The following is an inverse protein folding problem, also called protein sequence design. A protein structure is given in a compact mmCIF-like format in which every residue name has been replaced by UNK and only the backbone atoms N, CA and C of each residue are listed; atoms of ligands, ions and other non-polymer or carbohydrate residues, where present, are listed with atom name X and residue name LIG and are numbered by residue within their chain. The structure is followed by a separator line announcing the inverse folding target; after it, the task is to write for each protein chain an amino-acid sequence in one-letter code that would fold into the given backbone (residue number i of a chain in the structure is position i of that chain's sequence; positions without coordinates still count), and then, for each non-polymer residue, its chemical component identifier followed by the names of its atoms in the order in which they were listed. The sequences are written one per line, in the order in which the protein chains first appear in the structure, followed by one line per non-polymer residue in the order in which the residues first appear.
data_IF_765780065768
#
_entry.id   IF_765780065768
#
_cell.length_a   1.000
_cell.length_b   1.000
_cell.length_c   1.000
_cell.angle_alpha   90.00
_cell.angle_beta   90.00
_cell.angle_gamma   90.00
#
_symmetry.space_group_name_H-M   'P 1'
#
loop_
_entity.id
_entity.type
_entity.pdbx_description
1 polymer ?
2 non-polymer ?
3 water ?
#
# COMPACT_ATOMS: atom_id res chain seq x y z
N UNK A 6 11.43 -21.14 12.00
CA UNK A 6 11.54 -19.70 12.29
C UNK A 6 12.97 -19.18 12.23
N UNK A 7 13.23 -18.26 11.30
CA UNK A 7 14.57 -17.72 11.12
C UNK A 7 14.48 -16.26 10.72
N UNK A 8 15.64 -15.60 10.76
CA UNK A 8 15.75 -14.19 10.42
C UNK A 8 16.08 -14.05 8.95
N UNK A 9 15.20 -13.38 8.19
CA UNK A 9 15.36 -13.23 6.76
C UNK A 9 15.21 -11.75 6.40
N UNK A 10 15.83 -11.37 5.28
CA UNK A 10 15.71 -10.01 4.74
C UNK A 10 14.57 -9.98 3.73
N UNK A 11 13.67 -9.02 3.91
CA UNK A 11 12.48 -8.96 3.06
C UNK A 11 12.08 -7.50 2.84
N UNK A 12 11.19 -7.31 1.87
CA UNK A 12 10.56 -6.02 1.59
C UNK A 12 9.08 -6.18 1.88
N UNK A 13 8.54 -5.26 2.69
CA UNK A 13 7.17 -5.36 3.18
C UNK A 13 6.30 -4.38 2.43
N UNK A 14 5.10 -4.82 2.05
CA UNK A 14 4.15 -4.03 1.28
C UNK A 14 2.90 -3.81 2.11
N UNK A 15 2.47 -2.55 2.23
CA UNK A 15 1.25 -2.19 2.92
C UNK A 15 0.50 -1.16 2.10
N UNK A 16 -0.80 -1.38 1.91
CA UNK A 16 -1.62 -0.46 1.12
C UNK A 16 -3.07 -0.57 1.59
N UNK A 17 -3.76 0.58 1.62
CA UNK A 17 -5.14 0.62 2.04
C UNK A 17 -5.88 1.66 1.23
N UNK A 18 -7.19 1.75 1.45
CA UNK A 18 -8.04 2.69 0.75
C UNK A 18 -8.15 3.97 1.57
N UNK A 19 -7.91 5.11 0.93
CA UNK A 19 -7.96 6.38 1.63
C UNK A 19 -9.40 6.75 1.97
N UNK A 20 -9.59 7.29 3.18
CA UNK A 20 -10.90 7.72 3.67
C UNK A 20 -11.92 6.57 3.62
N UNK A 21 -11.45 5.36 3.94
CA UNK A 21 -12.33 4.20 3.89
C UNK A 21 -13.41 4.26 4.95
N UNK A 22 -13.14 4.92 6.08
CA UNK A 22 -14.16 5.06 7.12
C UNK A 22 -15.32 5.91 6.64
N UNK A 23 -15.02 7.05 6.00
CA UNK A 23 -16.08 7.89 5.45
C UNK A 23 -16.80 7.21 4.29
N UNK A 24 -16.10 6.34 3.56
CA UNK A 24 -16.75 5.60 2.49
C UNK A 24 -17.73 4.58 3.02
N UNK A 25 -17.39 3.90 4.12
CA UNK A 25 -18.31 2.95 4.75
C UNK A 25 -19.41 3.65 5.53
N UNK A 26 -19.30 4.95 5.75
CA UNK A 26 -20.32 5.70 6.47
C UNK A 26 -21.43 6.23 5.57
N UNK A 27 -21.18 6.36 4.27
CA UNK A 27 -22.14 6.93 3.35
C UNK A 27 -22.60 5.99 2.23
N UNK A 28 -21.80 4.98 1.89
CA UNK A 28 -22.19 4.09 0.80
C UNK A 28 -22.96 2.88 1.33
N UNK A 29 -23.87 2.34 0.52
CA UNK A 29 -24.59 1.13 0.93
C UNK A 29 -23.67 -0.08 0.95
N UNK A 30 -24.22 -1.19 1.47
CA UNK A 30 -23.41 -2.40 1.66
C UNK A 30 -22.96 -2.96 0.32
N UNK A 31 -23.86 -3.01 -0.67
CA UNK A 31 -23.51 -3.59 -1.96
C UNK A 31 -22.42 -2.79 -2.65
N UNK A 32 -22.38 -1.47 -2.44
CA UNK A 32 -21.36 -0.65 -3.09
C UNK A 32 -20.01 -0.74 -2.39
N UNK A 33 -20.00 -0.89 -1.06
CA UNK A 33 -18.74 -1.08 -0.34
C UNK A 33 -18.09 -2.39 -0.76
N UNK A 34 -18.92 -3.44 -0.96
CA UNK A 34 -18.39 -4.73 -1.38
C UNK A 34 -17.74 -4.61 -2.75
N UNK A 35 -18.41 -3.93 -3.69
CA UNK A 35 -17.87 -3.76 -5.03
C UNK A 35 -16.57 -2.97 -4.99
N UNK A 36 -16.52 -1.92 -4.17
CA UNK A 36 -15.33 -1.07 -4.11
C UNK A 36 -14.16 -1.81 -3.49
N UNK A 37 -14.41 -2.62 -2.46
CA UNK A 37 -13.32 -3.34 -1.80
C UNK A 37 -12.84 -4.49 -2.68
N UNK A 38 -13.78 -5.23 -3.29
CA UNK A 38 -13.38 -6.32 -4.19
C UNK A 38 -12.63 -5.78 -5.39
N UNK A 39 -12.98 -4.60 -5.87
CA UNK A 39 -12.22 -3.97 -6.94
C UNK A 39 -10.79 -3.66 -6.48
N UNK A 40 -10.65 -3.17 -5.26
CA UNK A 40 -9.33 -2.84 -4.74
C UNK A 40 -8.49 -4.08 -4.49
N UNK A 41 -9.11 -5.13 -3.94
CA UNK A 41 -8.38 -6.37 -3.70
C UNK A 41 -7.98 -7.05 -5.01
N UNK A 42 -8.84 -6.98 -6.03
CA UNK A 42 -8.54 -7.64 -7.30
C UNK A 42 -7.37 -6.95 -8.00
N UNK A 43 -7.33 -5.62 -7.96
CA UNK A 43 -6.26 -4.90 -8.64
C UNK A 43 -4.93 -5.09 -7.91
N UNK A 44 -4.97 -5.09 -6.57
CA UNK A 44 -3.73 -5.19 -5.80
C UNK A 44 -3.12 -6.59 -5.94
N UNK A 45 -3.90 -7.64 -5.66
CA UNK A 45 -3.34 -8.98 -5.65
C UNK A 45 -2.84 -9.41 -7.02
N UNK A 46 -3.53 -8.98 -8.08
CA UNK A 46 -3.11 -9.35 -9.43
C UNK A 46 -1.76 -8.73 -9.78
N UNK A 47 -1.59 -7.44 -9.49
CA UNK A 47 -0.35 -6.77 -9.83
C UNK A 47 0.78 -7.23 -8.93
N UNK A 48 0.49 -7.48 -7.65
CA UNK A 48 1.50 -8.00 -6.73
C UNK A 48 1.98 -9.38 -7.20
N UNK A 49 1.04 -10.26 -7.53
CA UNK A 49 1.40 -11.60 -7.98
C UNK A 49 2.08 -11.58 -9.34
N UNK A 50 1.78 -10.58 -10.17
CA UNK A 50 2.40 -10.53 -11.50
C UNK A 50 3.89 -10.23 -11.42
N UNK A 51 4.32 -9.47 -10.42
CA UNK A 51 5.72 -9.14 -10.24
C UNK A 51 6.43 -10.07 -9.26
N UNK A 52 5.85 -11.24 -8.98
CA UNK A 52 6.44 -12.19 -8.06
C UNK A 52 6.16 -11.95 -6.60
N UNK A 53 5.39 -10.92 -6.26
CA UNK A 53 5.05 -10.67 -4.88
C UNK A 53 4.12 -11.71 -4.31
N UNK A 54 3.99 -11.69 -2.98
CA UNK A 54 3.17 -12.66 -2.26
C UNK A 54 2.26 -11.92 -1.30
N UNK A 55 0.97 -11.86 -1.62
CA UNK A 55 -0.02 -11.26 -0.72
C UNK A 55 -0.18 -12.17 0.48
N UNK A 56 0.10 -11.64 1.67
CA UNK A 56 0.10 -12.45 2.88
C UNK A 56 -1.28 -12.54 3.52
N UNK A 57 -1.96 -11.41 3.71
CA UNK A 57 -3.23 -11.42 4.42
C UNK A 57 -3.95 -10.10 4.16
N UNK A 58 -5.28 -10.15 4.32
CA UNK A 58 -6.13 -8.97 4.26
C UNK A 58 -6.54 -8.58 5.68
N UNK A 59 -6.50 -7.28 5.97
CA UNK A 59 -6.91 -6.75 7.26
C UNK A 59 -7.88 -5.60 6.98
N UNK A 60 -9.17 -5.91 6.95
CA UNK A 60 -10.15 -4.91 6.57
C UNK A 60 -9.94 -4.50 5.13
N UNK A 61 -9.61 -3.23 4.92
CA UNK A 61 -9.30 -2.71 3.60
C UNK A 61 -7.80 -2.65 3.33
N UNK A 62 -6.99 -3.17 4.26
CA UNK A 62 -5.54 -3.12 4.12
C UNK A 62 -5.03 -4.40 3.46
N UNK A 63 -4.05 -4.24 2.58
CA UNK A 63 -3.43 -5.35 1.86
C UNK A 63 -1.97 -5.42 2.30
N UNK A 64 -1.56 -6.58 2.80
CA UNK A 64 -0.18 -6.83 3.22
C UNK A 64 0.46 -7.82 2.27
N UNK A 65 1.64 -7.49 1.78
CA UNK A 65 2.38 -8.36 0.87
C UNK A 65 3.87 -8.27 1.21
N UNK A 66 4.64 -9.19 0.65
CA UNK A 66 6.07 -9.24 0.90
C UNK A 66 6.80 -9.59 -0.38
N UNK A 67 7.98 -8.99 -0.56
CA UNK A 67 8.88 -9.29 -1.65
C UNK A 67 10.22 -9.73 -1.09
N UNK A 68 10.92 -10.57 -1.84
CA UNK A 68 12.24 -11.00 -1.41
C UNK A 68 13.21 -9.82 -1.44
N UNK A 69 14.38 -10.03 -0.83
CA UNK A 69 15.34 -8.94 -0.67
C UNK A 69 15.86 -8.40 -1.99
N UNK A 70 15.75 -9.17 -3.07
CA UNK A 70 16.24 -8.76 -4.38
C UNK A 70 15.15 -8.17 -5.26
N UNK A 71 13.94 -8.03 -4.75
CA UNK A 71 12.79 -7.59 -5.54
C UNK A 71 12.37 -6.16 -5.18
N UNK A 72 13.35 -5.29 -4.92
CA UNK A 72 13.04 -3.88 -4.72
C UNK A 72 12.56 -3.21 -5.98
N UNK A 73 13.01 -3.68 -7.14
CA UNK A 73 12.52 -3.18 -8.42
C UNK A 73 11.05 -3.52 -8.61
N UNK A 74 10.63 -4.70 -8.16
CA UNK A 74 9.24 -5.13 -8.37
C UNK A 74 8.30 -4.39 -7.44
N UNK A 75 8.71 -4.20 -6.17
CA UNK A 75 7.83 -3.54 -5.21
C UNK A 75 7.49 -2.12 -5.62
N UNK A 76 8.43 -1.43 -6.28
CA UNK A 76 8.15 -0.08 -6.75
C UNK A 76 7.27 -0.12 -8.00
N UNK A 77 7.59 -1.02 -8.94
CA UNK A 77 6.77 -1.16 -10.14
C UNK A 77 5.36 -1.62 -9.78
N UNK A 78 5.22 -2.51 -8.80
CA UNK A 78 3.90 -2.93 -8.35
C UNK A 78 3.11 -1.76 -7.80
N UNK A 79 3.75 -0.91 -6.99
CA UNK A 79 3.06 0.25 -6.44
C UNK A 79 2.65 1.22 -7.53
N UNK A 80 3.52 1.44 -8.52
CA UNK A 80 3.20 2.39 -9.59
C UNK A 80 2.12 1.85 -10.52
N UNK A 81 2.09 0.53 -10.74
CA UNK A 81 1.05 -0.05 -11.58
C UNK A 81 -0.31 0.00 -10.89
N UNK A 82 -0.33 -0.18 -9.57
CA UNK A 82 -1.59 -0.07 -8.84
C UNK A 82 -2.11 1.36 -8.87
N UNK A 83 -1.21 2.34 -8.71
CA UNK A 83 -1.62 3.73 -8.75
C UNK A 83 -2.12 4.10 -10.15
N UNK A 84 -1.45 3.61 -11.19
CA UNK A 84 -1.86 3.95 -12.55
C UNK A 84 -3.18 3.29 -12.92
N UNK A 85 -3.37 2.03 -12.51
CA UNK A 85 -4.63 1.35 -12.81
C UNK A 85 -5.79 1.95 -12.04
N UNK A 86 -5.54 2.45 -10.82
CA UNK A 86 -6.60 3.13 -10.08
C UNK A 86 -6.92 4.48 -10.68
N UNK A 87 -5.92 5.17 -11.25
CA UNK A 87 -6.18 6.44 -11.90
C UNK A 87 -6.95 6.25 -13.21
N UNK A 88 -6.66 5.17 -13.94
CA UNK A 88 -7.42 4.87 -15.14
C UNK A 88 -8.83 4.43 -14.80
N UNK A 89 -9.03 3.81 -13.63
CA UNK A 89 -10.37 3.41 -13.22
C UNK A 89 -11.25 4.62 -12.93
N UNK A 90 -10.71 5.61 -12.24
CA UNK A 90 -11.49 6.78 -11.88
C UNK A 90 -11.82 7.65 -13.09
N UNK A 91 -11.01 7.59 -14.15
CA UNK A 91 -11.29 8.36 -15.35
C UNK A 91 -12.28 7.68 -16.28
N UNK A 92 -12.44 6.37 -16.18
CA UNK A 92 -13.37 5.62 -17.01
C UNK A 92 -14.74 5.45 -16.36
N UNK A 93 -14.99 6.13 -15.25
CA UNK A 93 -16.30 6.08 -14.59
C UNK A 93 -16.81 7.51 -14.43
N UNK A 94 -18.13 7.61 -14.30
CA UNK A 94 -18.76 8.92 -14.11
C UNK A 94 -18.40 9.49 -12.74
N UNK A 95 -18.55 10.82 -12.62
CA UNK A 95 -18.20 11.48 -11.37
C UNK A 95 -19.12 11.05 -10.23
N UNK A 96 -20.34 10.62 -10.55
CA UNK A 96 -21.27 10.15 -9.53
C UNK A 96 -20.99 8.71 -9.10
N UNK A 97 -20.14 7.99 -9.83
CA UNK A 97 -19.84 6.61 -9.48
C UNK A 97 -18.92 6.58 -8.26
N UNK A 98 -19.24 5.78 -7.24
CA UNK A 98 -18.35 5.71 -6.07
C UNK A 98 -16.95 5.19 -6.39
N UNK A 99 -16.76 4.52 -7.53
CA UNK A 99 -15.43 4.12 -7.93
C UNK A 99 -14.55 5.31 -8.28
N UNK A 100 -15.15 6.48 -8.55
CA UNK A 100 -14.40 7.70 -8.82
C UNK A 100 -13.68 8.22 -7.58
N UNK A 101 -13.95 7.66 -6.41
CA UNK A 101 -13.34 8.10 -5.16
C UNK A 101 -12.31 7.10 -4.63
N UNK A 102 -11.95 6.10 -5.43
CA UNK A 102 -11.07 5.02 -4.97
C UNK A 102 -9.62 5.45 -5.12
N UNK A 103 -9.01 5.87 -4.01
CA UNK A 103 -7.59 6.21 -3.95
C UNK A 103 -6.89 5.22 -3.03
N UNK A 104 -5.55 5.26 -3.05
CA UNK A 104 -4.76 4.33 -2.27
C UNK A 104 -3.54 5.03 -1.69
N UNK A 105 -2.97 4.42 -0.65
CA UNK A 105 -1.71 4.85 -0.08
C UNK A 105 -0.84 3.64 0.20
N UNK A 106 0.40 3.66 -0.30
CA UNK A 106 1.26 2.48 -0.27
C UNK A 106 2.53 2.81 0.51
N UNK A 107 2.92 1.90 1.40
CA UNK A 107 4.16 2.03 2.13
C UNK A 107 5.05 0.82 1.97
N UNK A 108 6.32 1.04 1.67
CA UNK A 108 7.29 -0.03 1.47
C UNK A 108 8.42 0.11 2.48
N UNK A 109 8.96 -1.02 2.93
CA UNK A 109 10.06 -1.03 3.87
C UNK A 109 11.01 -2.18 3.51
N UNK A 110 12.19 -2.15 4.12
CA UNK A 110 13.20 -3.17 3.88
C UNK A 110 13.98 -3.40 5.17
N UNK A 111 14.20 -4.66 5.51
CA UNK A 111 14.94 -4.99 6.71
C UNK A 111 14.75 -6.44 7.08
N UNK A 112 15.40 -6.82 8.18
CA UNK A 112 15.34 -8.18 8.67
C UNK A 112 14.03 -8.41 9.42
N UNK A 113 13.38 -9.54 9.14
CA UNK A 113 12.15 -9.93 9.81
C UNK A 113 12.23 -11.42 10.16
N UNK A 114 11.58 -11.79 11.26
CA UNK A 114 11.53 -13.17 11.71
C UNK A 114 10.35 -13.84 11.01
N UNK A 115 10.65 -14.77 10.10
CA UNK A 115 9.63 -15.49 9.36
C UNK A 115 9.46 -16.89 9.92
N UNK A 116 8.21 -17.29 10.14
CA UNK A 116 7.93 -18.61 10.64
C UNK A 116 6.52 -18.71 11.16
N UNK A 117 6.09 -19.95 11.39
CA UNK A 117 4.77 -20.21 11.92
C UNK A 117 4.75 -19.92 13.41
N UNK A 118 3.83 -19.05 13.84
CA UNK A 118 3.75 -18.61 15.22
C UNK A 118 2.34 -18.87 15.76
N UNK A 119 2.24 -18.93 17.09
CA UNK A 119 0.97 -19.06 17.76
C UNK A 119 0.97 -20.22 18.75
N UNK A 120 -0.22 -20.72 19.02
CA UNK A 120 -0.44 -21.82 19.96
C UNK A 120 -1.13 -22.97 19.24
N UNK A 121 -1.49 -23.99 20.03
CA UNK A 121 -2.18 -25.15 19.46
C UNK A 121 -3.58 -24.78 18.96
N UNK A 122 -4.21 -23.77 19.55
CA UNK A 122 -5.53 -23.36 19.10
C UNK A 122 -5.46 -22.52 17.83
N UNK A 123 -4.33 -21.85 17.59
CA UNK A 123 -4.19 -20.99 16.42
C UNK A 123 -2.72 -20.92 16.04
N UNK A 124 -2.39 -21.45 14.86
CA UNK A 124 -1.07 -21.30 14.26
C UNK A 124 -1.21 -20.55 12.94
N UNK A 125 -0.33 -19.58 12.72
CA UNK A 125 -0.42 -18.74 11.54
C UNK A 125 0.97 -18.26 11.13
N UNK A 126 1.19 -18.18 9.82
CA UNK A 126 2.43 -17.64 9.30
C UNK A 126 2.53 -16.15 9.63
N UNK A 127 3.65 -15.75 10.22
CA UNK A 127 3.79 -14.40 10.77
C UNK A 127 5.15 -13.83 10.41
N UNK A 128 5.18 -12.52 10.21
CA UNK A 128 6.42 -11.77 9.99
C UNK A 128 6.61 -10.81 11.14
N UNK A 129 7.73 -10.94 11.85
CA UNK A 129 8.04 -10.14 13.03
C UNK A 129 9.30 -9.33 12.77
N UNK A 130 9.22 -8.02 12.93
CA UNK A 130 10.37 -7.16 12.74
C UNK A 130 9.98 -5.71 12.61
N UNK A 131 11.01 -4.87 12.58
CA UNK A 131 10.77 -3.43 12.41
C UNK A 131 10.25 -3.10 11.02
N UNK A 132 10.64 -3.88 10.01
CA UNK A 132 10.23 -3.59 8.65
C UNK A 132 8.72 -3.70 8.46
N UNK A 133 8.06 -4.55 9.26
CA UNK A 133 6.62 -4.68 9.15
C UNK A 133 5.91 -3.46 9.70
N UNK A 134 6.36 -2.95 10.85
CA UNK A 134 5.74 -1.77 11.43
C UNK A 134 6.08 -0.51 10.64
N UNK A 135 7.30 -0.44 10.11
CA UNK A 135 7.71 0.74 9.34
C UNK A 135 6.89 0.86 8.06
N UNK A 136 6.66 -0.27 7.38
CA UNK A 136 5.88 -0.24 6.15
C UNK A 136 4.45 0.21 6.40
N UNK A 137 3.88 -0.17 7.55
CA UNK A 137 2.51 0.23 7.86
C UNK A 137 2.43 1.71 8.19
N UNK A 138 3.46 2.25 8.85
CA UNK A 138 3.45 3.67 9.21
C UNK A 138 3.76 4.57 8.03
N UNK A 139 4.61 4.11 7.10
CA UNK A 139 4.83 4.88 5.87
C UNK A 139 3.58 4.88 5.00
N UNK A 140 2.83 3.77 5.01
CA UNK A 140 1.56 3.73 4.28
C UNK A 140 0.57 4.74 4.83
N UNK A 141 0.45 4.80 6.16
CA UNK A 141 -0.38 5.84 6.78
C UNK A 141 0.24 7.22 6.66
N UNK A 142 1.56 7.30 6.44
CA UNK A 142 2.22 8.59 6.29
C UNK A 142 1.85 9.25 4.97
N UNK A 143 1.43 8.48 3.97
CA UNK A 143 1.07 9.05 2.68
C UNK A 143 -0.23 9.83 2.72
N UNK A 144 -1.03 9.69 3.77
CA UNK A 144 -2.27 10.45 3.87
C UNK A 144 -2.00 11.93 3.99
N UNK A 145 -0.93 12.30 4.70
CA UNK A 145 -0.52 13.69 4.84
C UNK A 145 0.59 14.06 3.86
N UNK A 146 0.84 13.23 2.86
CA UNK A 146 1.87 13.46 1.86
C UNK A 146 1.25 13.61 0.48
N UNK A 147 1.87 14.39 -0.41
CA UNK A 147 1.36 14.55 -1.77
C UNK A 147 1.61 13.35 -2.68
N UNK A 148 2.22 12.28 -2.16
CA UNK A 148 2.57 11.12 -2.95
C UNK A 148 1.91 9.89 -2.35
N UNK A 149 1.31 9.06 -3.20
CA UNK A 149 0.63 7.84 -2.75
C UNK A 149 1.59 6.70 -2.44
N UNK A 150 2.89 6.92 -2.56
CA UNK A 150 3.89 5.90 -2.31
C UNK A 150 5.02 6.47 -1.46
N UNK A 151 5.45 5.70 -0.47
CA UNK A 151 6.55 6.10 0.40
C UNK A 151 7.31 4.86 0.82
N UNK A 152 8.64 4.91 0.73
CA UNK A 152 9.48 3.79 1.08
C UNK A 152 10.76 4.28 1.74
N UNK A 153 11.46 3.35 2.38
CA UNK A 153 12.68 3.66 3.10
C UNK A 153 13.88 3.67 2.15
N UNK A 154 15.06 3.94 2.72
CA UNK A 154 16.29 3.92 1.92
C UNK A 154 16.68 2.51 1.53
N UNK A 155 16.22 1.49 2.25
CA UNK A 155 16.56 0.12 1.91
C UNK A 155 15.86 -0.36 0.65
N UNK A 156 14.66 0.14 0.38
CA UNK A 156 13.98 -0.21 -0.85
C UNK A 156 14.61 0.52 -2.04
N UNK A 157 15.14 1.72 -1.80
CA UNK A 157 15.70 2.53 -2.86
C UNK A 157 17.10 2.07 -3.28
N UNK A 158 17.82 1.42 -2.37
CA UNK A 158 19.23 1.06 -2.56
C UNK A 158 19.57 0.47 -3.94
N UNK A 160 18.19 0.34 -7.38
CA UNK A 160 17.17 0.78 -8.32
C UNK A 160 17.35 2.25 -8.66
N UNK A 161 18.59 2.74 -8.54
CA UNK A 161 18.86 4.16 -8.70
C UNK A 161 18.75 4.60 -10.15
N UNK A 162 19.12 3.74 -11.10
CA UNK A 162 19.24 4.14 -12.50
C UNK A 162 17.91 4.28 -13.22
N UNK A 163 16.79 3.99 -12.56
CA UNK A 163 15.49 3.98 -13.24
C UNK A 163 14.59 5.15 -12.86
N UNK A 164 14.45 5.44 -11.57
CA UNK A 164 13.48 6.42 -11.11
C UNK A 164 14.17 7.67 -10.58
N UNK A 165 13.44 8.78 -10.66
CA UNK A 165 13.87 10.06 -10.11
C UNK A 165 13.43 10.10 -8.65
N UNK A 166 14.31 9.64 -7.76
CA UNK A 166 13.96 9.50 -6.35
C UNK A 166 13.85 10.86 -5.69
N UNK A 167 12.73 11.08 -5.00
CA UNK A 167 12.47 12.31 -4.27
C UNK A 167 12.72 12.04 -2.78
N UNK A 168 13.59 12.85 -2.19
CA UNK A 168 13.94 12.71 -0.77
C UNK A 168 13.04 13.62 0.05
N UNK A 169 12.10 13.02 0.76
CA UNK A 169 11.16 13.79 1.59
C UNK A 169 11.70 14.12 2.97
N UNK A 170 12.89 13.62 3.32
CA UNK A 170 13.49 13.94 4.60
C UNK A 170 13.19 12.91 5.67
N UNK A 171 13.74 13.18 6.84
CA UNK A 171 13.59 12.28 7.98
C UNK A 171 12.22 12.45 8.62
N UNK A 172 11.61 11.34 9.03
CA UNK A 172 10.32 11.34 9.70
C UNK A 172 10.35 10.32 10.82
N UNK A 173 9.24 10.24 11.56
CA UNK A 173 9.10 9.28 12.65
C UNK A 173 9.08 7.85 12.12
N UNK A 179 12.85 5.62 17.00
CA UNK A 179 13.76 6.55 16.35
C UNK A 179 13.21 7.01 15.00
N UNK A 180 13.98 7.82 14.30
CA UNK A 180 13.57 8.43 13.04
C UNK A 180 14.19 7.70 11.85
N UNK A 181 13.50 7.76 10.71
CA UNK A 181 13.95 7.16 9.47
C UNK A 181 13.79 8.17 8.34
N UNK A 182 14.46 7.88 7.22
CA UNK A 182 14.35 8.70 6.02
C UNK A 182 13.27 8.12 5.11
N UNK A 183 12.52 9.01 4.45
CA UNK A 183 11.41 8.63 3.60
C UNK A 183 11.70 9.07 2.17
N UNK A 184 11.42 8.18 1.22
CA UNK A 184 11.64 8.45 -0.20
C UNK A 184 10.35 8.17 -0.97
N UNK A 185 10.30 8.70 -2.19
CA UNK A 185 9.19 8.48 -3.09
C UNK A 185 9.67 8.76 -4.52
N UNK A 186 8.75 8.64 -5.47
CA UNK A 186 9.03 8.91 -6.87
C UNK A 186 8.07 9.97 -7.36
N UNK A 187 8.50 10.70 -8.40
CA UNK A 187 7.66 11.76 -8.95
C UNK A 187 6.40 11.21 -9.60
N UNK A 188 6.47 9.98 -10.12
CA UNK A 188 5.30 9.37 -10.75
C UNK A 188 4.24 8.95 -9.75
N UNK A 189 4.52 9.04 -8.46
CA UNK A 189 3.55 8.70 -7.42
C UNK A 189 2.79 9.91 -6.91
N UNK A 190 2.94 11.05 -7.57
CA UNK A 190 2.25 12.27 -7.15
C UNK A 190 0.75 12.12 -7.31
N UNK A 191 0.00 12.63 -6.34
CA UNK A 191 -1.45 12.56 -6.36
C UNK A 191 -2.01 13.70 -7.21
N UNK A 192 -2.76 13.35 -8.24
CA UNK A 192 -3.43 14.35 -9.09
C UNK A 192 -4.90 14.49 -8.69
N UNK A 196 -6.75 15.38 2.35
CA UNK A 196 -7.84 15.96 3.13
C UNK A 196 -9.07 16.24 2.26
N UNK A 197 -8.85 16.79 1.07
CA UNK A 197 -9.93 17.20 0.18
C UNK A 197 -10.61 15.99 -0.43
N UNK A 198 -10.04 14.80 -0.18
CA UNK A 198 -10.68 13.56 -0.59
C UNK A 198 -11.99 13.36 0.17
N UNK A 199 -11.94 13.48 1.50
CA UNK A 199 -13.16 13.33 2.29
C UNK A 199 -14.19 14.39 1.92
N UNK A 200 -13.73 15.62 1.64
CA UNK A 200 -14.64 16.65 1.16
C UNK A 200 -15.16 16.33 -0.24
N UNK A 201 -14.33 15.69 -1.07
CA UNK A 201 -14.78 15.24 -2.38
C UNK A 201 -15.79 14.11 -2.26
N UNK A 202 -15.66 13.27 -1.23
CA UNK A 202 -16.58 12.15 -1.06
C UNK A 202 -17.93 12.65 -0.56
N UNK A 203 -17.91 13.54 0.44
CA UNK A 203 -19.17 14.00 1.04
C UNK A 203 -19.99 14.83 0.05
N UNK A 204 -19.32 15.61 -0.79
CA UNK A 204 -20.05 16.43 -1.76
C UNK A 204 -20.65 15.57 -2.86
N UNK A 205 -19.87 14.62 -3.39
CA UNK A 205 -20.39 13.73 -4.42
C UNK A 205 -21.43 12.77 -3.86
N UNK A 206 -21.20 12.28 -2.64
CA UNK A 206 -22.17 11.40 -1.98
C UNK A 206 -22.57 11.96 -0.63
#
# INVERSE_FOLDING_TARGET
GSHMEPQLVEKIIFFSDILAFSTLTEKLPVNEVVILVNRYFSICTRIISAYGGEVTKFIGDCVMASFTKEQGDAAIRTSLDIISELKQLRHHVEATNPLHLLYTGIGLSYGHVIEGNMGSSLKMDHTLLGDAVNVAARLEALTRQLPYALAFTAGVKKCCQAQWTFINLGAHQVKGKQEAIEVYTVNEAQKYYDTLQITQLIRQTLENDK
#
